data_IF_840998055879
#
_entry.id   IF_840998055879
#
_cell.length_a   1.000
_cell.length_b   1.000
_cell.length_c   1.000
_cell.angle_alpha   90.00
_cell.angle_beta   90.00
_cell.angle_gamma   90.00
#
_symmetry.space_group_name_H-M   'P 1'
#
loop_
_entity.id
_entity.type
_entity.pdbx_description
1 polymer ?
#
# COMPACT_ATOMS: atom_id res chain seq x y z
N UNK A 1 24.86 -0.90 -0.05
CA UNK A 1 23.45 -1.26 -0.99
C UNK A 1 23.01 -0.83 -1.90
N UNK A 2 22.46 -0.47 -2.75
CA UNK A 2 21.71 -0.02 -3.72
C UNK A 2 20.65 -0.11 -3.80
N UNK A 3 20.16 1.70 -3.66
CA UNK A 3 18.88 1.98 -3.33
C UNK A 3 17.67 1.02 -4.35
N UNK A 4 16.98 0.46 -4.33
CA UNK A 4 15.95 -0.05 -4.42
C UNK A 4 15.27 0.80 -5.42
N UNK A 5 14.56 0.68 -6.62
CA UNK A 5 13.86 1.66 -6.80
C UNK A 5 12.41 1.62 -6.75
N UNK A 6 11.74 2.73 -6.54
CA UNK A 6 10.51 2.02 -6.28
C UNK A 6 9.53 1.48 -7.45
N UNK A 7 9.49 1.95 -8.71
CA UNK A 7 9.55 0.68 -9.92
C UNK A 7 9.56 -0.61 -9.97
N UNK A 8 11.02 -1.20 -8.61
CA UNK A 8 11.47 -2.66 -8.69
C UNK A 8 10.39 -3.14 -8.26
N UNK A 9 10.17 -2.18 -6.43
CA UNK A 9 8.87 -2.45 -5.39
C UNK A 9 7.96 -2.83 -6.19
N UNK A 10 7.63 -2.02 -7.14
CA UNK A 10 6.14 -2.02 -7.92
C UNK A 10 5.56 -3.14 -8.63
N UNK A 11 6.97 -3.58 -9.10
CA UNK A 11 6.85 -4.94 -9.93
C UNK A 11 6.90 -6.17 -9.03
N UNK A 12 7.49 -6.55 -7.54
CA UNK A 12 7.73 -7.08 -6.95
C UNK A 12 6.23 -7.46 -6.49
N UNK A 13 5.63 -5.93 -6.73
CA UNK A 13 3.94 -5.90 -5.76
C UNK A 13 2.96 -6.88 -7.04
N UNK A 14 3.06 -6.99 -8.27
CA UNK A 14 3.01 -7.20 -9.31
C UNK A 14 2.91 -8.60 -9.52
N UNK A 15 4.68 -9.08 -9.35
CA UNK A 15 4.68 -10.94 -9.36
C UNK A 15 4.08 -11.39 -8.30
N UNK A 16 4.03 -10.42 -6.79
CA UNK A 16 3.66 -11.45 -6.05
C UNK A 16 2.07 -11.59 -6.51
N UNK A 17 1.29 -10.75 -6.47
CA UNK A 17 -0.26 -10.96 -7.26
C UNK A 17 -0.33 -11.69 -8.36
N UNK A 18 0.46 -12.24 -9.04
CA UNK A 18 0.83 -13.22 -10.29
C UNK A 18 1.07 -14.74 -9.78
N UNK A 19 1.63 -14.40 -8.73
CA UNK A 19 2.19 -15.74 -8.19
C UNK A 19 0.97 -16.25 -7.37
N UNK A 20 -0.02 -15.51 -6.56
CA UNK A 20 -0.90 -15.70 -6.01
C UNK A 20 -2.20 -16.51 -6.67
N UNK A 21 -2.12 -15.95 -8.10
CA UNK A 21 -3.06 -16.67 -8.92
C UNK A 21 -2.44 -18.16 -9.41
N UNK A 22 -1.40 -18.13 -9.49
CA UNK A 22 -0.87 -19.14 -10.04
C UNK A 22 -0.68 -20.25 -8.97
N UNK A 23 -1.02 -19.77 -7.93
CA UNK A 23 -0.93 -21.33 -6.54
C UNK A 23 -2.47 -21.30 -6.83
N UNK A 24 -3.78 -20.31 -6.63
CA UNK A 24 -4.92 -20.90 -7.03
C UNK A 24 -5.32 -21.74 -7.69
N UNK A 25 -4.32 -21.58 -8.97
CA UNK A 25 -4.57 -22.46 -9.85
C UNK A 25 -3.63 -23.87 -10.08
N UNK A 26 -3.00 -24.07 -8.84
CA UNK A 26 -2.02 -25.29 -8.57
C UNK A 26 -0.75 -25.46 -9.60
N UNK A 27 -0.26 -24.24 -10.30
CA UNK A 27 0.60 -24.21 -10.52
C UNK A 27 1.80 -24.32 -9.41
N UNK A 28 2.66 -25.37 -9.37
CA UNK A 28 4.32 -25.35 -8.72
C UNK A 28 5.66 -24.54 -8.85
N UNK A 29 5.18 -24.44 -10.01
CA UNK A 29 6.87 -23.87 -10.46
C UNK A 29 6.42 -22.75 -12.01
N UNK A 30 7.12 -21.78 -11.80
CA UNK A 30 7.07 -20.89 -13.07
C UNK A 30 8.27 -20.10 -13.66
N UNK A 31 8.36 -20.26 -14.69
CA UNK A 31 9.74 -19.39 -15.33
C UNK A 31 9.65 -17.79 -15.27
N UNK A 32 11.21 -17.45 -15.01
CA UNK A 32 11.11 -15.87 -15.91
C UNK A 32 10.53 -15.22 -17.07
N UNK A 33 10.01 -16.17 -17.78
CA UNK A 33 9.56 -16.09 -19.13
C UNK A 33 7.85 -16.07 -19.01
N UNK A 34 7.06 -17.40 -17.87
CA UNK A 34 5.92 -16.75 -18.11
C UNK A 34 5.65 -15.86 -17.13
N UNK A 35 6.37 -15.27 -15.95
CA UNK A 35 6.26 -14.28 -15.02
C UNK A 35 6.14 -13.01 -16.24
N UNK A 36 7.07 -13.33 -16.99
CA UNK A 36 7.26 -11.68 -17.79
C UNK A 36 5.84 -11.56 -18.66
N UNK A 37 5.40 -12.77 -19.78
CA UNK A 37 4.34 -12.83 -20.55
C UNK A 37 3.18 -12.49 -19.50
N UNK A 38 2.85 -12.83 -18.69
CA UNK A 38 1.78 -12.65 -17.68
C UNK A 38 1.92 -11.03 -17.14
N UNK A 39 2.75 -10.38 -17.21
CA UNK A 39 2.87 -8.94 -16.60
C UNK A 39 3.44 -8.17 -17.54
N UNK A 40 3.54 -8.11 -18.51
CA UNK A 40 3.94 -7.78 -19.91
C UNK A 40 5.15 -6.73 -20.33
N UNK A 41 6.26 -7.57 -19.16
CA UNK A 41 7.57 -7.20 -18.93
C UNK A 41 8.39 -8.47 -20.14
N UNK A 42 10.13 -8.09 -19.65
CA UNK A 42 11.05 -8.71 -20.09
C UNK A 42 11.70 -9.92 -19.41
N UNK A 43 11.68 -11.35 -19.41
CA UNK A 43 12.21 -11.79 -18.58
C UNK A 43 14.04 -11.48 -18.07
N UNK A 44 14.36 -10.73 -18.91
CA UNK A 44 15.22 -10.31 -18.13
C UNK A 44 15.40 -9.09 -17.12
N UNK A 45 14.06 -8.65 -17.19
CA UNK A 45 13.76 -7.81 -16.23
C UNK A 45 12.81 -8.20 -14.89
N UNK A 46 12.43 -9.80 -15.19
CA UNK A 46 12.16 -10.49 -13.97
C UNK A 46 13.63 -10.89 -13.37
N UNK A 47 14.48 -11.25 -13.90
CA UNK A 47 15.50 -11.93 -13.37
C UNK A 47 16.55 -11.09 -12.98
N UNK A 48 16.83 -9.65 -12.85
CA UNK A 48 16.88 -8.29 -12.76
C UNK A 48 16.54 -7.84 -11.56
N UNK A 49 15.11 -7.84 -11.71
CA UNK A 49 14.55 -7.22 -10.26
C UNK A 49 14.75 -8.38 -8.71
N UNK A 50 15.08 -9.46 -9.26
CA UNK A 50 14.87 -10.82 -8.34
C UNK A 50 16.08 -10.60 -7.68
N UNK A 51 17.54 -10.55 -8.50
CA UNK A 51 18.48 -10.77 -7.95
C UNK A 51 19.10 -9.96 -7.58
N UNK A 52 17.99 -8.45 -6.97
CA UNK A 52 18.57 -7.72 -5.67
C UNK A 52 18.54 -7.91 -4.86
N UNK A 53 17.84 -9.00 -4.96
CA UNK A 53 17.05 -9.79 -3.28
C UNK A 53 17.70 -10.87 -2.66
N UNK A 54 18.47 -11.59 -3.83
CA UNK A 54 18.94 -12.50 -3.66
C UNK A 54 19.03 -13.78 -4.37
N UNK A 55 19.53 -14.94 -4.11
CA UNK A 55 19.13 -16.01 -5.35
C UNK A 55 17.90 -16.56 -5.64
N UNK A 56 17.12 -16.94 -6.25
CA UNK A 56 16.10 -17.43 -6.47
C UNK A 56 15.94 -18.35 -7.77
N UNK A 57 15.23 -19.68 -7.37
CA UNK A 57 14.41 -20.50 -8.58
C UNK A 57 16.16 -21.91 -8.67
N UNK A 58 16.02 -22.86 -9.36
CA UNK A 58 16.84 -23.40 -9.95
C UNK A 58 16.96 -23.58 -11.46
N UNK A 59 18.00 -23.76 -11.83
CA UNK A 59 18.09 -23.60 -13.64
C UNK A 59 17.71 -24.92 -14.20
N UNK A 60 16.63 -24.69 -15.08
CA UNK A 60 16.29 -25.14 -15.99
C UNK A 60 15.01 -26.22 -15.06
N UNK A 61 14.25 -25.65 -13.96
CA UNK A 61 13.26 -25.87 -13.16
C UNK A 61 12.31 -24.47 -12.67
N UNK A 62 12.57 -23.41 -12.73
CA UNK A 62 12.22 -22.39 -12.75
C UNK A 62 11.90 -21.95 -10.97
N UNK A 63 11.34 -20.92 -10.73
CA UNK A 63 10.91 -20.81 -9.46
C UNK A 63 9.65 -21.75 -8.76
N UNK A 64 9.82 -22.39 -7.61
CA UNK A 64 8.94 -22.49 -6.77
C UNK A 64 8.05 -21.89 -6.50
N UNK A 65 6.46 -21.32 -6.75
CA UNK A 65 5.51 -20.31 -6.98
C UNK A 65 5.60 -20.01 -5.54
N UNK A 66 5.55 -20.71 -4.28
CA UNK A 66 4.85 -20.77 -3.07
C UNK A 66 6.11 -20.08 -2.37
N UNK A 67 7.22 -20.63 -2.73
CA UNK A 67 8.16 -20.06 -2.18
C UNK A 67 9.07 -18.35 -2.68
N UNK A 68 8.69 -18.42 -3.67
CA UNK A 68 8.97 -17.14 -4.52
C UNK A 68 8.09 -16.29 -3.76
N UNK A 69 6.73 -16.46 -3.77
CA UNK A 69 5.66 -15.43 -3.38
C UNK A 69 6.04 -15.51 -1.72
N UNK A 70 6.38 -15.94 -0.70
CA UNK A 70 6.68 -16.31 0.39
C UNK A 70 8.40 -15.23 0.46
N UNK A 71 8.94 -15.49 -0.07
CA UNK A 71 10.13 -14.33 -0.04
C UNK A 71 9.56 -12.66 -0.65
N UNK A 72 9.09 -12.80 -1.67
CA UNK A 72 8.87 -11.48 -1.97
C UNK A 72 7.38 -10.95 -1.23
N UNK A 73 6.21 -11.71 -0.57
CA UNK A 73 5.84 -10.83 0.53
C UNK A 73 6.81 -10.75 2.13
N UNK A 74 7.66 -11.49 2.09
CA UNK A 74 9.03 -10.75 3.12
C UNK A 74 9.62 -9.35 2.54
N UNK A 75 9.96 -9.26 1.77
CA UNK A 75 10.58 -8.42 1.15
C UNK A 75 9.70 -7.10 1.12
N UNK A 76 8.35 -7.37 0.71
CA UNK A 76 7.77 -5.79 0.04
C UNK A 76 6.64 -5.82 1.92
N UNK A 77 7.69 -6.63 3.30
CA UNK A 77 6.76 -6.49 4.44
C UNK A 77 5.30 -6.96 4.84
N UNK A 78 4.88 -7.66 3.58
CA UNK A 78 3.61 -8.06 3.85
C UNK A 78 3.35 -9.42 5.39
N UNK A 79 4.42 -9.47 5.72
CA UNK A 79 4.68 -10.31 6.46
C UNK A 79 4.00 -9.81 7.88
N UNK A 80 4.00 -8.32 8.06
CA UNK A 80 3.39 -7.67 9.16
C UNK A 80 1.85 -7.67 9.12
N UNK A 81 1.46 -7.11 10.26
CA UNK A 81 0.24 -6.61 10.37
C UNK A 81 0.50 -4.99 10.20
N UNK A 82 0.25 -4.21 9.48
CA UNK A 82 0.41 -2.53 9.48
C UNK A 82 -1.14 -1.87 9.92
N UNK A 83 -0.83 -1.05 11.27
CA UNK A 83 -1.95 -0.85 12.00
C UNK A 83 -1.90 0.98 10.98
N UNK A 84 -3.47 0.88 10.25
CA UNK A 84 -3.29 1.90 9.47
C UNK A 84 -4.09 2.71 10.29
N UNK A 85 -4.49 3.87 9.71
CA UNK A 85 -5.74 5.07 9.32
C UNK A 85 -6.22 5.52 8.82
N UNK A 86 -7.54 5.97 8.50
CA UNK A 86 -8.22 6.76 7.75
C UNK A 86 -8.25 8.39 7.77
N UNK A 87 -8.18 8.92 7.29
CA UNK A 87 -8.67 10.68 7.49
C UNK A 87 -9.24 11.07 6.23
N UNK A 88 -10.31 11.03 6.76
CA UNK A 88 -11.41 11.78 5.46
C UNK A 88 -12.49 10.21 5.49
N UNK A 89 -13.99 10.65 6.17
CA UNK A 89 -14.99 9.26 5.91
C UNK A 89 -16.06 9.79 5.52
N UNK A 90 -15.83 10.33 4.07
CA UNK A 90 -16.03 10.22 2.16
C UNK A 90 -16.73 9.35 1.89
N UNK A 91 -17.21 9.17 0.63
CA UNK A 91 -17.47 8.93 -0.68
C UNK A 91 -16.18 7.45 -0.59
N UNK A 92 -15.08 7.83 -0.57
CA UNK A 92 -13.73 7.31 -1.04
C UNK A 92 -13.58 6.82 -0.15
N UNK A 93 -13.35 7.65 0.87
CA UNK A 93 -13.29 6.92 2.55
C UNK A 93 -13.75 5.65 2.67
N UNK A 94 -15.28 5.48 2.72
CA UNK A 94 -16.20 4.52 3.18
C UNK A 94 -15.77 3.58 1.92
N UNK A 95 -15.57 3.35 0.65
CA UNK A 95 -15.15 2.90 -0.14
C UNK A 95 -13.48 1.90 -0.44
N UNK A 96 -12.76 2.17 0.33
CA UNK A 96 -11.33 2.01 1.26
C UNK A 96 -11.32 0.84 2.26
N UNK A 97 -12.38 1.95 2.98
CA UNK A 97 -12.56 0.94 4.15
C UNK A 97 -13.08 -0.73 4.22
N UNK A 98 -13.43 -0.67 2.94
CA UNK A 98 -15.12 -2.06 2.87
C UNK A 98 -13.83 -2.47 1.55
N UNK A 99 -12.65 -2.30 1.48
CA UNK A 99 -11.80 -3.14 0.27
C UNK A 99 -10.96 -4.63 0.97
N UNK A 100 -11.55 -5.32 0.86
CA UNK A 100 -10.56 -6.44 2.05
C UNK A 100 -9.28 -6.86 1.78
N UNK A 101 -8.85 -6.00 0.03
CA UNK A 101 -7.59 -6.52 -0.33
C UNK A 101 -6.71 -5.81 0.57
N UNK A 102 -6.90 -4.88 1.27
CA UNK A 102 -6.14 -4.12 2.49
C UNK A 102 -5.84 -5.62 3.56
N UNK A 103 -6.68 -5.98 4.27
CA UNK A 103 -6.64 -6.75 4.82
C UNK A 103 -5.96 -7.48 4.72
N UNK A 104 -6.04 -8.63 3.46
CA UNK A 104 -5.45 -9.55 3.08
C UNK A 104 -3.98 -9.55 2.93
N UNK A 105 -3.58 -8.21 2.88
CA UNK A 105 -1.98 -7.49 2.89
C UNK A 105 -2.03 -7.16 3.95
N UNK A 106 -2.16 -7.52 4.82
CA UNK A 106 -1.65 -7.07 6.15
C UNK A 106 -2.15 -5.62 6.59
N UNK A 107 -2.53 -5.26 6.03
CA UNK A 107 -3.17 -3.50 6.28
C UNK A 107 -4.63 -3.67 7.01
N UNK A 108 -4.34 -3.09 8.32
CA UNK A 108 -5.47 -3.15 9.30
C UNK A 108 -5.87 -1.89 9.75
N UNK A 109 -6.91 -1.64 9.29
CA UNK A 109 -7.33 -0.10 9.38
C UNK A 109 -8.32 -0.14 10.91
N UNK A 110 -7.47 0.64 12.07
CA UNK A 110 -7.26 0.97 13.21
C UNK A 110 -7.91 2.28 14.08
N UNK A 111 -8.35 2.75 13.09
CA UNK A 111 -8.85 4.34 13.54
C UNK A 111 -9.01 5.17 12.19
N UNK A 112 -10.07 5.86 12.03
CA UNK A 112 -10.94 7.02 11.39
C UNK A 112 -10.88 7.95 12.07
N UNK A 113 -10.93 9.12 10.98
CA UNK A 113 -10.97 10.39 11.98
C UNK A 113 -11.79 11.12 10.37
N UNK A 114 -12.47 12.08 10.93
CA UNK A 114 -13.53 12.93 10.08
C UNK A 114 -13.81 14.67 10.97
N UNK A 115 -13.85 15.45 10.58
CA UNK A 115 -14.18 16.62 11.08
C UNK A 115 -15.51 16.80 11.08
N UNK A 116 -16.27 15.95 10.69
CA UNK A 116 -17.59 16.35 10.59
C UNK A 116 -18.72 15.69 11.73
N UNK A 117 -18.84 16.96 12.87
CA UNK A 117 -19.64 16.52 14.09
C UNK A 117 -20.64 15.76 14.08
N UNK A 118 -21.28 15.46 12.89
CA UNK A 118 -22.60 13.97 12.78
C UNK A 118 -21.83 12.57 12.69
N UNK A 119 -20.87 12.50 11.90
CA UNK A 119 -19.66 11.58 12.47
C UNK A 119 -19.06 11.04 13.36
N UNK A 120 -18.46 12.43 13.88
CA UNK A 120 -17.42 12.00 15.14
C UNK A 120 -18.08 11.35 16.23
N UNK A 121 -17.52 10.11 16.81
CA UNK A 121 -17.94 8.95 17.82
C UNK A 121 -19.04 8.08 17.23
N UNK A 122 -19.42 7.96 15.84
CA UNK A 122 -19.84 7.10 15.38
C UNK A 122 -19.10 5.83 14.98
N UNK A 123 -19.53 4.72 14.70
CA UNK A 123 -19.03 3.77 13.78
C UNK A 123 -19.16 2.98 12.38
N UNK A 124 -17.69 3.24 11.82
CA UNK A 124 -18.10 2.77 10.33
C UNK A 124 -17.03 1.15 10.23
N UNK A 125 -17.82 0.62 9.68
CA UNK A 125 -17.23 -0.66 9.64
C UNK A 125 -16.65 -1.50 11.08
N UNK A 126 -17.46 -1.32 12.52
CA UNK A 126 -16.66 -1.46 13.42
C UNK A 126 -15.69 -0.97 13.93
N UNK A 127 -15.31 0.31 13.32
CA UNK A 127 -14.39 1.54 13.57
C UNK A 127 -14.67 2.81 13.95
N UNK A 128 -13.82 3.19 15.42
CA UNK A 128 -14.74 4.54 16.13
C UNK A 128 -14.35 5.81 14.77
N UNK A 129 -15.09 6.73 14.39
CA UNK A 129 -14.35 8.25 14.22
C UNK A 129 -14.35 9.34 15.01
N UNK A 130 -13.35 9.37 15.28
CA UNK A 130 -12.54 10.06 16.16
C UNK A 130 -12.46 12.02 15.17
N UNK A 131 -12.33 12.65 16.37
CA UNK A 131 -12.11 13.96 16.13
C UNK A 131 -10.69 14.40 15.39
N UNK A 132 -10.51 15.08 14.17
CA UNK A 132 -8.78 15.86 14.10
C UNK A 132 -8.16 16.18 15.29
N UNK A 133 -8.87 16.76 16.14
CA UNK A 133 -8.51 17.06 17.11
C UNK A 133 -7.54 15.96 18.03
N UNK A 134 -7.74 14.79 18.31
CA UNK A 134 -7.90 13.50 19.00
C UNK A 134 -6.43 12.60 18.51
N UNK A 135 -6.11 13.18 17.20
CA UNK A 135 -5.18 12.45 16.06
C UNK A 135 -3.75 12.09 16.98
N UNK A 136 -3.15 13.11 17.57
CA UNK A 136 -1.64 12.74 18.42
C UNK A 136 -2.04 11.46 19.71
N UNK A 137 -2.98 11.67 20.38
CA UNK A 137 -3.68 10.28 20.92
C UNK A 137 -3.74 9.13 20.96
N UNK A 138 -4.68 9.61 19.74
CA UNK A 138 -5.36 7.85 19.00
C UNK A 138 -3.62 7.43 18.12
N UNK A 139 -3.75 8.41 17.10
CA UNK A 139 -2.14 7.69 17.03
C UNK A 139 -1.08 7.10 17.65
N UNK A 140 -0.88 7.66 18.78
CA UNK A 140 0.30 7.09 20.01
C UNK A 140 -0.38 5.70 20.45
N UNK A 141 -1.87 5.57 20.38
CA UNK A 141 -2.69 4.50 21.11
C UNK A 141 -2.45 3.15 20.40
N UNK A 142 -3.10 3.27 19.23
CA UNK A 142 -3.28 2.28 18.28
C UNK A 142 -1.63 2.27 17.79
N UNK A 143 -1.06 2.88 17.84
CA UNK A 143 -0.01 2.38 17.10
C UNK A 143 0.03 2.12 15.41
N UNK A 144 -0.43 3.64 15.15
CA UNK A 144 -0.58 3.99 13.72
C UNK A 144 0.76 4.26 12.70
N UNK A 145 1.06 3.39 11.76
CA UNK A 145 2.47 3.64 11.13
C UNK A 145 1.95 4.51 9.91
N UNK A 146 0.82 4.17 9.14
CA UNK A 146 0.15 4.73 7.81
C UNK A 146 -0.90 5.25 7.82
N UNK A 147 -0.88 6.29 7.08
CA UNK A 147 -2.48 6.92 6.86
C UNK A 147 -2.87 7.21 5.82
N UNK A 148 -4.37 6.67 4.93
CA UNK A 148 -4.64 7.08 3.46
C UNK A 148 -5.45 8.21 3.89
N UNK A 149 -5.44 9.23 3.10
CA UNK A 149 -5.83 10.54 3.06
C UNK A 149 -6.93 10.67 2.06
N UNK A 150 -8.08 10.87 2.46
CA UNK A 150 -9.34 10.89 1.35
C UNK A 150 -10.06 12.03 1.69
N UNK A 151 -9.39 13.01 1.52
CA UNK A 151 -9.87 14.79 2.54
C UNK A 151 -10.04 15.11 0.87
N UNK A 152 -10.83 16.45 1.21
CA UNK A 152 -11.05 17.73 -0.12
C UNK A 152 -9.69 18.08 -0.14
N UNK A 153 -8.90 18.29 -1.81
CA UNK A 153 -7.82 18.48 -1.87
C UNK A 153 -7.34 19.64 -1.02
N UNK A 154 -7.88 20.78 -0.93
CA UNK A 154 -7.66 22.11 -0.63
C UNK A 154 -7.32 21.89 1.42
N UNK A 155 -7.92 20.52 1.90
CA UNK A 155 -7.86 20.32 3.62
C UNK A 155 -6.48 19.39 3.25
N UNK A 156 -5.70 18.35 2.06
CA UNK A 156 -4.57 17.30 2.14
C UNK A 156 -3.38 17.76 3.11
N UNK A 157 -3.49 18.82 2.92
CA UNK A 157 -1.42 19.44 3.29
C UNK A 157 -1.95 19.76 4.82
N UNK A 158 -3.14 20.84 5.09
CA UNK A 158 -2.96 20.53 6.86
C UNK A 158 -3.22 19.34 7.48
N UNK A 159 -3.76 18.66 6.88
CA UNK A 159 -4.39 17.23 7.20
C UNK A 159 -3.17 16.25 8.10
N UNK A 160 -2.17 16.20 6.45
CA UNK A 160 -0.63 15.89 6.67
C UNK A 160 -0.25 16.11 7.89
N UNK A 161 0.35 17.35 7.82
CA UNK A 161 0.71 18.11 8.94
C UNK A 161 0.25 17.83 9.91
N UNK A 162 -0.80 17.65 10.36
CA UNK A 162 -1.07 17.37 11.32
C UNK A 162 -0.90 15.48 12.20
N UNK A 163 -0.42 15.23 11.15
CA UNK A 163 -0.53 13.93 11.34
C UNK A 163 1.14 13.87 11.72
N UNK A 164 2.14 14.10 10.59
CA UNK A 164 3.68 14.46 11.02
C UNK A 164 3.45 15.04 12.35
N UNK A 165 3.24 15.96 12.55
CA UNK A 165 3.44 16.91 13.83
C UNK A 165 3.10 15.36 15.03
N UNK A 166 1.98 14.61 14.89
CA UNK A 166 1.62 13.06 15.82
C UNK A 166 2.68 12.25 15.34
N UNK A 167 3.47 12.12 14.72
CA UNK A 167 4.52 11.10 14.48
C UNK A 167 4.09 9.83 13.35
N UNK A 168 3.37 10.16 12.23
CA UNK A 168 3.16 9.31 11.29
C UNK A 168 4.37 9.75 10.58
N UNK A 169 4.90 8.91 9.96
CA UNK A 169 5.44 9.05 8.65
C UNK A 169 5.53 8.63 6.99
N UNK A 170 4.30 7.84 7.13
CA UNK A 170 4.12 7.18 6.22
C UNK A 170 2.56 7.73 5.33
N UNK A 171 2.33 8.00 4.08
CA UNK A 171 0.90 8.48 3.66
C UNK A 171 0.44 8.29 2.40
N UNK A 172 -0.51 7.45 1.69
CA UNK A 172 -1.14 7.22 0.53
C UNK A 172 -2.37 8.11 0.72
N UNK A 173 -2.01 9.61 0.34
CA UNK A 173 -2.92 10.40 -0.21
C UNK A 173 -3.40 10.34 -1.71
N UNK A 174 -4.98 10.13 -1.67
CA UNK A 174 -6.07 10.21 -2.82
C UNK A 174 -6.64 11.92 -3.10
N UNK A 175 -5.88 12.62 -2.17
CA UNK A 175 -6.13 13.90 -2.80
C UNK A 175 -5.42 14.20 -4.07
N UNK A 176 -6.26 15.11 -4.74
CA UNK A 176 -5.55 15.21 -6.45
C UNK A 176 -4.37 16.63 -6.32
N UNK A 177 -3.34 16.69 -5.31
CA UNK A 177 -2.43 17.31 -4.79
C UNK A 177 -1.52 17.24 -4.39
N UNK A 178 0.24 17.76 -4.98
CA UNK A 178 1.37 17.76 -4.48
C UNK A 178 1.17 17.98 -3.00
N UNK A 179 1.44 17.17 -1.97
CA UNK A 179 1.60 17.56 -0.89
C UNK A 179 3.57 17.80 -0.47
N UNK A 180 3.52 18.64 0.12
CA UNK A 180 4.57 19.20 0.95
C UNK A 180 5.02 18.57 2.37
N UNK A 181 6.30 17.65 2.51
CA UNK A 181 6.72 16.93 3.63
C UNK A 181 7.93 17.59 3.74
N UNK A 182 8.42 17.19 5.09
CA UNK A 182 9.98 16.59 5.37
C UNK A 182 10.88 15.59 4.43
N UNK A 183 11.77 15.37 4.64
CA UNK A 183 12.59 14.47 3.71
C UNK A 183 11.99 13.17 4.39
N UNK A 184 12.32 12.93 5.41
CA UNK A 184 11.91 11.98 6.40
C UNK A 184 10.47 11.12 6.09
N UNK A 185 9.77 11.82 5.45
CA UNK A 185 8.18 11.77 5.88
C UNK A 185 8.24 10.69 3.98
N UNK A 186 6.96 9.55 3.96
CA UNK A 186 7.21 9.12 2.65
C UNK A 186 5.64 9.64 2.50
N UNK A 187 5.10 10.16 1.26
CA UNK A 187 3.76 10.50 0.29
C UNK A 187 3.78 9.38 -0.84
N UNK A 188 2.48 9.08 -0.69
CA UNK A 188 2.33 8.42 -2.59
C UNK A 188 1.13 9.07 -2.59
N UNK A 189 1.09 9.36 -3.44
CA UNK A 189 -0.36 10.32 -4.18
C UNK A 189 -1.03 9.12 -5.32
N UNK A 190 -1.68 8.86 -5.37
CA UNK A 190 -2.93 8.40 -6.18
C UNK A 190 -3.75 9.19 -6.62
N UNK A 191 -3.37 9.06 -8.11
CA UNK A 191 -4.47 10.22 -8.82
C UNK A 191 -4.89 9.23 -10.33
N UNK A 192 -5.82 8.99 -9.76
CA UNK A 192 -7.10 8.56 -10.78
C UNK A 192 -6.96 9.40 -12.57
N UNK A 193 -6.98 10.31 -11.98
CA UNK A 193 -7.65 11.06 -13.28
C UNK A 193 -5.81 11.01 -14.62
N UNK A 194 -4.76 11.34 -13.74
CA UNK A 194 -3.53 11.21 -14.37
C UNK A 194 -3.51 9.87 -15.01
N UNK A 195 -4.02 8.56 -14.36
CA UNK A 195 -3.64 7.39 -14.87
C UNK A 195 -4.69 7.51 -16.40
N UNK A 196 -5.97 8.12 -16.02
CA UNK A 196 -6.77 7.80 -17.25
C UNK A 196 -6.17 8.94 -18.29
N UNK A 197 -5.60 9.86 -18.07
CA UNK A 197 -5.52 10.80 -19.38
C UNK A 197 -3.64 9.90 -20.29
N UNK A 198 -3.52 8.78 -18.63
CA UNK A 198 -2.54 8.27 -20.07
C UNK A 198 -2.97 6.85 -20.75
N UNK A 199 -4.37 6.97 -20.84
CA UNK A 199 -4.77 6.20 -21.99
C UNK A 199 -5.38 6.62 -23.41
N UNK A 200 -5.23 7.90 -22.82
CA UNK A 200 -5.86 8.51 -24.03
C UNK A 200 -4.88 8.96 -25.35
#
# INVERSE_FOLDING_TARGET
MKKISDSTIGRLSTYFRTLSTLIENNVETVSSDEIADINNITSAQVRKDLSFFGTFGKRGLGYNTKDLKEEIASILGLKKQWKIALAGVGNIGKALINFNEFKTQGFQFTALFDNDPKKIGTEIAGLKVHSIDDVCTVIKKNEIEIVIVAVPTKMAQDVIDIFVKCGVRAFLNFAQVTIKVPDNVLVKNENMSIELEALS
#
